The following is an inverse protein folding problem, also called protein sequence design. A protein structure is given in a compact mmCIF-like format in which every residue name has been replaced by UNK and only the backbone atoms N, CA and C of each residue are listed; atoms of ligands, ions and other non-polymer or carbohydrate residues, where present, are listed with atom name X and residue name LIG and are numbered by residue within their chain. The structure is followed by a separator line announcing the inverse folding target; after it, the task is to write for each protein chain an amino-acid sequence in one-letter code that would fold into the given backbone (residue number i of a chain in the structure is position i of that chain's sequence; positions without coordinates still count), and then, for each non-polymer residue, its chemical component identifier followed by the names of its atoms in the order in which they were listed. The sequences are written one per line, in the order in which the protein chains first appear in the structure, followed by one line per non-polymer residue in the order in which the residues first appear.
data_IF_671939073236
#
_entry.id   IF_671939073236
#
_cell.length_a   1.000
_cell.length_b   1.000
_cell.length_c   1.000
_cell.angle_alpha   90.00
_cell.angle_beta   90.00
_cell.angle_gamma   90.00
#
_symmetry.space_group_name_H-M   'P 1'
#
loop_
_entity.id
_entity.type
_entity.pdbx_description
1 polymer ?
#
# COMPACT_ATOMS: atom_id res chain seq x y z
N UNK A 1 1.87 -5.73 19.37
CA UNK A 1 3.23 -5.03 18.52
C UNK A 1 3.71 -6.22 17.60
N UNK A 2 3.21 -6.03 15.87
CA UNK A 2 3.29 -6.41 15.31
C UNK A 2 4.48 -5.99 14.69
N UNK A 3 5.61 -6.97 14.62
CA UNK A 3 7.11 -6.83 14.67
C UNK A 3 7.58 -6.75 12.76
N UNK A 4 7.63 -5.32 12.17
CA UNK A 4 8.38 -5.19 11.06
C UNK A 4 9.33 -6.31 9.92
N UNK A 5 9.58 -7.64 10.83
CA UNK A 5 10.27 -8.31 10.66
C UNK A 5 9.32 -9.57 10.12
N UNK A 6 8.02 -9.64 9.80
CA UNK A 6 7.28 -10.22 8.74
C UNK A 6 6.73 -9.62 7.10
N UNK A 7 7.46 -8.75 6.91
CA UNK A 7 6.30 -7.90 5.86
C UNK A 7 8.14 -8.53 4.64
N UNK A 8 7.54 -9.43 3.59
CA UNK A 8 8.31 -9.83 2.79
C UNK A 8 8.61 -8.62 2.06
N UNK A 9 10.64 -8.83 1.74
CA UNK A 9 11.24 -7.70 0.83
C UNK A 9 10.70 -7.86 -0.89
N UNK A 10 10.79 -9.17 -1.33
CA UNK A 10 10.22 -9.16 -2.56
C UNK A 10 9.15 -8.70 -3.07
N UNK A 11 9.04 -7.68 -3.81
CA UNK A 11 7.57 -7.33 -4.44
C UNK A 11 6.38 -8.09 -4.67
N UNK A 12 6.83 -9.08 -5.15
CA UNK A 12 6.10 -10.46 -5.98
C UNK A 12 5.38 -10.29 -4.37
N UNK A 13 6.13 -11.32 -3.75
CA UNK A 13 5.29 -11.79 -2.38
C UNK A 13 5.01 -11.03 -1.38
N UNK A 14 5.51 -9.37 -1.07
CA UNK A 14 4.58 -8.62 -0.44
C UNK A 14 3.14 -8.34 -1.08
N UNK A 15 2.70 -8.58 -2.38
CA UNK A 15 1.93 -8.51 -3.23
C UNK A 15 1.13 -9.07 -2.56
N UNK A 16 1.34 -10.67 -2.39
CA UNK A 16 0.57 -11.78 -1.83
C UNK A 16 0.36 -11.87 -0.42
N UNK A 17 1.26 -11.44 0.26
CA UNK A 17 1.14 -11.43 2.08
C UNK A 17 0.02 -10.04 2.13
N UNK A 18 0.53 -8.66 1.09
CA UNK A 18 -1.43 -7.78 1.47
C UNK A 18 -2.38 -8.59 1.38
N UNK A 19 -2.55 -9.18 0.16
CA UNK A 19 -3.78 -9.51 -0.18
C UNK A 19 -4.40 -10.62 1.03
N UNK A 20 -3.19 -11.63 1.61
CA UNK A 20 -3.60 -12.62 2.39
C UNK A 20 -3.90 -11.80 3.76
N UNK A 21 -2.99 -10.56 4.08
CA UNK A 21 -3.62 -9.92 4.93
C UNK A 21 -5.38 -9.27 4.91
N UNK A 22 -5.41 -8.57 3.69
CA UNK A 22 -6.94 -8.25 3.91
C UNK A 22 -8.05 -9.37 3.41
N UNK A 23 -7.88 -10.22 3.24
CA UNK A 23 -8.80 -11.54 3.37
C UNK A 23 -8.80 -12.24 5.02
N UNK A 24 -7.56 -11.72 5.56
CA UNK A 24 -7.34 -12.16 6.91
C UNK A 24 -8.37 -11.17 7.53
N UNK A 25 -8.71 -9.88 7.63
CA UNK A 25 -9.31 -8.83 8.33
C UNK A 25 -10.72 -8.65 7.51
N UNK A 26 -11.05 -9.80 6.35
CA UNK A 26 -12.64 -9.57 5.50
C UNK A 26 -12.34 -8.60 4.78
N UNK A 27 -11.66 -7.93 4.01
CA UNK A 27 -11.32 -6.92 3.46
C UNK A 27 -10.98 -7.32 1.90
N UNK A 28 -10.78 -6.37 1.36
CA UNK A 28 -10.04 -7.25 -0.34
C UNK A 28 -9.87 -5.83 -1.26
N UNK A 29 -9.37 -5.91 -1.75
CA UNK A 29 -8.87 -4.43 -2.79
C UNK A 29 -9.76 -4.21 -4.02
N UNK A 30 -10.87 -4.55 -4.33
CA UNK A 30 -12.11 -4.07 -4.51
C UNK A 30 -13.32 -3.66 -3.40
N UNK A 31 -12.98 -3.76 -2.29
CA UNK A 31 -13.44 -3.19 -1.05
C UNK A 31 -12.74 -2.23 -0.90
N UNK A 32 -11.56 -1.56 -1.10
CA UNK A 32 -11.00 -0.43 -1.04
C UNK A 32 -10.93 0.41 -1.68
N UNK A 33 -11.06 -0.23 -2.83
CA UNK A 33 -11.29 0.80 -4.52
C UNK A 33 -12.56 0.97 -4.41
N UNK A 34 -13.77 0.41 -4.29
CA UNK A 34 -15.38 0.70 -3.47
C UNK A 34 -15.01 1.90 -2.53
N UNK A 35 -14.71 1.92 -1.24
CA UNK A 35 -14.30 2.54 -0.63
C UNK A 35 -13.86 4.46 -0.76
N UNK A 36 -12.94 4.25 -1.59
CA UNK A 36 -12.31 5.18 -2.50
C UNK A 36 -13.15 5.84 -3.48
N UNK A 37 -14.06 4.90 -3.96
CA UNK A 37 -14.57 5.42 -5.31
C UNK A 37 -13.57 5.43 -6.39
N UNK A 38 -13.01 4.50 -6.63
CA UNK A 38 -12.42 4.13 -7.52
C UNK A 38 -12.25 2.81 -8.13
N UNK A 39 -11.72 2.91 -10.14
CA UNK A 39 -11.43 1.79 -10.32
C UNK A 39 -10.67 0.26 -9.38
N UNK A 40 -11.06 -0.57 -9.57
CA UNK A 40 -10.24 -1.75 -8.87
C UNK A 40 -8.64 -2.19 -9.76
N UNK A 41 -8.61 -1.36 -11.15
CA UNK A 41 -7.14 -1.53 -11.82
C UNK A 41 -6.07 -0.53 -11.18
N UNK A 42 -7.09 0.40 -10.54
CA UNK A 42 -6.26 1.20 -9.91
C UNK A 42 -5.52 0.88 -8.72
N UNK A 43 -5.77 0.04 -7.77
CA UNK A 43 -4.92 -0.74 -6.84
C UNK A 43 -4.05 -1.87 -7.17
N UNK A 44 -4.46 -2.25 -8.38
CA UNK A 44 -3.32 -3.19 -8.86
C UNK A 44 -2.31 -2.51 -9.69
N UNK A 45 -2.05 -1.12 -10.16
CA UNK A 45 -1.27 -0.26 -10.60
C UNK A 45 -0.15 -0.15 -9.09
N UNK A 46 -0.76 -0.02 -8.14
CA UNK A 46 0.04 -0.25 -7.06
C UNK A 46 1.67 -0.77 -7.06
N UNK A 47 1.23 -2.50 -7.41
CA UNK A 47 2.49 -3.39 -7.72
C UNK A 47 3.41 -2.67 -8.77
N UNK A 48 2.91 -2.06 -9.98
CA UNK A 48 3.72 -1.40 -10.77
C UNK A 48 4.24 -0.52 -10.60
N UNK A 49 3.94 0.24 -9.96
CA UNK A 49 4.43 1.74 -8.81
C UNK A 49 4.37 2.63 -8.25
N UNK A 50 4.63 3.49 -7.54
CA UNK A 50 4.78 4.40 -6.76
C UNK A 50 3.44 5.08 -6.38
N UNK A 51 2.20 5.03 -5.64
CA UNK A 51 0.90 5.32 -5.64
C UNK A 51 0.60 5.32 -4.68
N UNK A 52 0.96 6.99 -3.98
CA UNK A 52 0.93 6.95 -2.52
C UNK A 52 -0.31 7.08 -1.95
N UNK A 53 -1.39 7.51 -2.72
CA UNK A 53 -2.95 7.42 -2.65
C UNK A 53 -3.14 6.09 -2.06
N UNK A 54 -2.75 5.17 -3.07
CA UNK A 54 -3.67 3.80 -2.95
C UNK A 54 -2.68 3.36 -1.38
N UNK A 55 -0.81 3.27 -1.75
CA UNK A 55 -0.47 2.61 -0.59
C UNK A 55 -1.21 3.12 0.72
N UNK A 56 -1.26 4.30 1.10
CA UNK A 56 -1.83 4.67 2.27
C UNK A 56 -2.96 3.87 2.51
N UNK A 57 -4.18 3.76 1.63
CA UNK A 57 -5.38 3.32 1.89
C UNK A 57 -5.14 1.58 2.19
N UNK A 58 -4.58 1.33 1.73
CA UNK A 58 -4.02 -0.08 2.03
C UNK A 58 -3.09 -0.44 3.27
N UNK A 59 -2.78 0.56 3.18
CA UNK A 59 -2.03 0.65 5.09
C UNK A 59 -3.04 0.69 6.01
N UNK A 60 -3.99 1.79 5.81
CA UNK A 60 -4.98 2.05 6.80
C UNK A 60 -5.70 0.72 7.12
N UNK A 61 -6.00 -0.02 5.77
CA UNK A 61 -6.79 -0.71 6.06
C UNK A 61 -5.87 -2.50 7.17
N UNK A 62 -4.65 -2.05 6.85
CA UNK A 62 -3.95 -3.33 7.05
C UNK A 62 -3.46 -2.52 8.80
N UNK A 63 -4.03 -1.48 8.90
CA UNK A 63 -3.58 -0.66 10.70
C UNK A 63 -2.33 -0.57 10.49
N UNK A 64 -1.26 -0.42 9.41
CA UNK A 64 0.10 -0.15 9.10
C UNK A 64 -0.03 0.91 8.54
N UNK A 65 1.40 1.44 9.05
CA UNK A 65 1.65 2.82 8.15
C UNK A 65 2.46 2.19 6.45
N UNK A 66 1.99 3.12 5.35
CA UNK A 66 2.60 2.70 4.25
C UNK A 66 4.57 2.45 4.33
N UNK A 67 5.12 3.25 5.15
CA UNK A 67 6.35 2.99 5.43
C UNK A 67 7.03 1.62 5.93
N UNK A 68 6.11 0.88 6.88
CA UNK A 68 5.81 -0.46 7.29
C UNK A 68 6.14 -1.29 5.76
N UNK A 69 5.18 -0.92 5.30
CA UNK A 69 5.24 -2.08 4.11
C UNK A 69 6.00 -1.27 3.03
N UNK A 70 6.05 -0.61 2.78
CA UNK A 70 7.16 0.10 1.19
C UNK A 70 8.22 1.21 1.48
N UNK A 71 8.94 0.87 2.43
CA UNK A 71 9.94 1.59 3.13
C UNK A 71 11.17 2.41 1.87
N UNK A 72 11.01 1.20 1.07
CA UNK A 72 11.96 1.95 0.02
C UNK A 72 11.46 3.06 -0.70
N UNK A 73 9.74 3.29 -0.70
CA UNK A 73 8.85 4.50 -1.75
C UNK A 73 8.59 5.22 -0.76
N UNK A 74 8.63 5.21 0.64
CA UNK A 74 8.25 6.39 1.86
C UNK A 74 9.70 6.31 2.60
N UNK A 75 9.90 7.87 2.81
CA UNK A 75 11.08 8.38 3.73
C UNK A 75 10.31 7.87 4.91
N UNK A 76 11.16 7.81 6.22
CA UNK A 76 10.66 8.17 7.84
C UNK A 76 9.89 9.39 8.23
N UNK A 77 10.07 10.53 6.81
CA UNK A 77 8.89 11.64 7.13
C UNK A 77 7.74 11.49 6.81
N UNK A 78 6.80 10.23 6.43
CA UNK A 78 5.79 10.05 5.86
C UNK A 78 5.76 10.46 4.71
N UNK A 79 6.63 10.98 3.88
CA UNK A 79 6.37 11.62 2.10
C UNK A 79 6.98 10.46 1.92
N UNK A 80 6.03 10.14 0.72
CA UNK A 80 6.41 9.31 -0.72
C UNK A 80 7.79 10.07 -1.14
N UNK A 81 8.46 9.32 -1.57
CA UNK A 81 9.86 9.51 -1.88
C UNK A 81 9.42 10.06 -3.73
N UNK A 82 8.40 10.21 -4.30
CA UNK A 82 8.06 10.62 -5.35
C UNK A 82 7.92 12.48 -5.36
N UNK A 83 8.85 13.27 -5.51
CA UNK A 83 8.71 14.63 -5.67
C UNK A 83 7.07 14.45 -6.42
N UNK A 84 6.22 15.74 -5.70
CA UNK A 84 4.78 15.64 -6.23
C UNK A 84 5.78 17.27 -7.20
N UNK A 85 5.26 17.15 -8.35
CA UNK A 85 6.22 17.88 -9.58
C UNK A 85 5.07 19.07 -9.45
N UNK A 86 5.67 20.02 -8.59
CA UNK A 86 5.07 21.27 -9.18
C UNK A 86 4.70 21.74 -10.10
N UNK A 87 3.50 22.20 -10.42
CA UNK A 87 2.87 22.44 -11.95
C UNK A 87 3.56 23.82 -11.83
N UNK A 88 4.12 24.40 -13.23
CA UNK A 88 4.50 25.44 -13.23
C UNK A 88 3.48 26.26 -13.45
#
# INVERSE_FOLDING_TARGET
MTTSNEIPKDPELRWEWIKFQLRARETSLSKLAKALGVERNAMNNVKRGPYPRMERAIALALKLEPEDIWPERWGSDGQPSRPRNPKP
#
